data_IF_838536332361
#
_entry.id   IF_838536332361
#
_cell.length_a   1.000
_cell.length_b   1.000
_cell.length_c   1.000
_cell.angle_alpha   90.00
_cell.angle_beta   90.00
_cell.angle_gamma   90.00
#
_symmetry.space_group_name_H-M   'P 1'
#
loop_
_entity.id
_entity.type
_entity.pdbx_description
1 polymer ?
#
# COMPACT_ATOMS: atom_id res chain seq x y z
N UNK A 1 -10.37 45.86 7.92
CA UNK A 1 -9.86 44.23 8.40
C UNK A 1 -11.41 43.13 8.10
N UNK A 2 -10.99 41.92 7.58
CA UNK A 2 -11.17 41.17 7.63
C UNK A 2 -10.42 39.43 7.04
N UNK A 3 -9.69 39.23 8.31
CA UNK A 3 -8.64 38.23 7.97
C UNK A 3 -9.90 37.12 8.13
N UNK A 4 -9.93 35.69 7.32
CA UNK A 4 -9.89 34.25 7.40
C UNK A 4 -11.24 33.75 7.55
N UNK A 5 -10.48 33.20 6.05
CA UNK A 5 -11.64 32.01 6.17
C UNK A 5 -10.94 31.16 4.65
N UNK A 6 -9.61 30.41 5.14
CA UNK A 6 -8.47 29.67 4.05
C UNK A 6 -8.75 28.14 4.88
N UNK A 7 -10.14 27.37 5.18
CA UNK A 7 -10.18 26.09 5.60
C UNK A 7 -11.65 26.11 5.09
N UNK A 8 -11.96 25.00 4.70
CA UNK A 8 -12.24 23.66 4.54
C UNK A 8 -12.01 23.38 3.26
N UNK A 9 -10.89 22.54 3.27
CA UNK A 9 -10.73 21.31 2.05
C UNK A 9 -11.56 20.40 2.15
N UNK A 10 -12.81 20.24 1.46
CA UNK A 10 -13.74 19.07 1.85
C UNK A 10 -12.83 17.76 1.08
N UNK A 11 -11.87 17.19 1.59
CA UNK A 11 -10.74 15.88 1.04
C UNK A 11 -11.94 15.20 1.80
N UNK A 12 -13.18 14.62 0.87
CA UNK A 12 -13.74 13.27 1.69
C UNK A 12 -12.84 12.29 1.38
N UNK A 13 -11.96 11.95 2.44
CA UNK A 13 -11.32 10.91 2.87
C UNK A 13 -12.79 9.69 2.80
N UNK A 14 -12.29 8.52 1.72
CA UNK A 14 -11.81 7.37 2.44
C UNK A 14 -12.81 6.77 2.70
N UNK A 15 -13.63 4.99 1.78
CA UNK A 15 -14.29 4.17 2.67
C UNK A 15 -15.15 3.27 1.95
N UNK A 16 -14.17 2.91 0.93
CA UNK A 16 -14.68 1.56 0.14
C UNK A 16 -13.69 0.75 1.31
N UNK A 17 -15.15 -0.73 1.54
CA UNK A 17 -13.75 -1.71 2.22
C UNK A 17 -13.22 -2.06 1.22
N UNK A 18 -11.54 -2.36 1.41
CA UNK A 18 -10.60 -2.85 0.76
C UNK A 18 -10.60 -4.35 1.37
N UNK A 19 -11.20 -5.39 0.10
CA UNK A 19 -11.38 -6.75 0.87
C UNK A 19 -9.95 -6.83 0.40
N UNK A 20 -9.83 -7.76 1.87
CA UNK A 20 -7.94 -8.57 2.65
C UNK A 20 -7.86 -9.49 2.22
N UNK A 21 -7.76 -10.53 1.06
CA UNK A 21 -7.28 -11.11 0.17
C UNK A 21 -6.22 -12.31 0.93
N UNK A 22 -6.33 -13.72 1.07
CA UNK A 22 -5.43 -14.51 2.37
C UNK A 22 -4.20 -14.31 1.25
N UNK A 23 -2.78 -15.01 1.34
CA UNK A 23 -1.95 -14.79 0.33
C UNK A 23 -0.95 -15.50 0.80
N UNK A 24 0.09 -16.41 0.94
CA UNK A 24 1.12 -17.18 0.92
C UNK A 24 2.62 -16.17 0.47
N UNK A 25 3.33 -15.60 1.41
CA UNK A 25 4.67 -15.39 0.88
C UNK A 25 5.53 -16.27 0.17
N UNK A 26 6.03 -15.43 -0.60
CA UNK A 26 6.66 -16.42 -1.85
C UNK A 26 8.20 -16.84 -0.93
N UNK A 27 8.94 -15.73 -0.17
CA UNK A 27 10.24 -16.08 0.74
C UNK A 27 9.88 -16.72 1.86
N UNK A 28 8.80 -16.11 2.49
CA UNK A 28 8.94 -16.69 4.01
C UNK A 28 7.92 -17.90 4.03
N UNK A 29 6.76 -18.27 3.34
CA UNK A 29 5.69 -19.18 3.14
C UNK A 29 4.71 -18.53 4.31
N UNK A 30 4.67 -17.26 4.98
CA UNK A 30 3.76 -16.95 5.87
C UNK A 30 2.56 -16.58 5.23
N UNK A 31 1.14 -17.03 5.94
CA UNK A 31 0.35 -16.29 5.70
C UNK A 31 0.01 -14.75 5.96
N UNK A 32 -0.21 -14.09 4.75
CA UNK A 32 -0.62 -12.59 4.99
C UNK A 32 -2.27 -12.05 4.37
N UNK A 33 -2.07 -11.25 5.01
CA UNK A 33 -3.64 -10.88 4.56
C UNK A 33 -2.93 -9.28 3.43
N UNK A 34 -3.21 -9.76 2.35
CA UNK A 34 -3.28 -8.41 1.28
C UNK A 34 -4.29 -7.70 0.39
N UNK A 35 -4.58 -6.42 -0.02
CA UNK A 35 -5.81 -5.37 -0.24
C UNK A 35 -5.77 -6.14 -2.00
N UNK A 36 -4.70 -7.12 -2.53
CA UNK A 36 -4.76 -7.37 -4.02
C UNK A 36 -5.01 -8.87 -3.75
N UNK A 37 -5.43 -8.94 -5.01
CA UNK A 37 -6.05 -10.64 -5.66
C UNK A 37 -4.53 -11.31 -5.62
N UNK A 38 -4.37 -12.75 -5.15
CA UNK A 38 -2.88 -13.10 -5.01
C UNK A 38 -3.15 -13.99 -6.42
N UNK A 39 -2.66 -13.70 -7.78
CA UNK A 39 -2.41 -14.15 -8.81
C UNK A 39 -0.98 -15.32 -8.79
N UNK A 40 -1.21 -16.33 -9.05
CA UNK A 40 -0.26 -17.80 -8.87
C UNK A 40 0.97 -16.91 -10.32
N UNK A 41 0.73 -15.94 -10.62
CA UNK A 41 1.86 -15.83 -11.76
C UNK A 41 2.89 -14.57 -11.08
N UNK A 42 2.46 -14.06 -10.02
CA UNK A 42 3.36 -12.72 -9.33
C UNK A 42 2.91 -13.11 -7.93
N UNK A 43 4.37 -13.16 -7.41
CA UNK A 43 4.76 -13.63 -5.75
C UNK A 43 4.40 -12.56 -5.41
N UNK A 44 3.69 -12.92 -4.12
CA UNK A 44 3.15 -12.21 -3.02
C UNK A 44 4.40 -12.27 -1.81
N UNK A 45 4.32 -11.15 -1.34
CA UNK A 45 5.39 -10.44 -0.39
C UNK A 45 4.97 -10.07 0.80
N UNK A 46 4.93 -10.49 2.15
CA UNK A 46 4.99 -9.74 3.24
C UNK A 46 5.63 -8.82 3.47
N UNK A 47 5.49 -7.99 4.25
CA UNK A 47 5.52 -6.54 4.45
C UNK A 47 6.82 -6.49 5.26
N UNK A 48 7.53 -7.47 5.83
CA UNK A 48 9.21 -7.51 6.05
C UNK A 48 9.90 -8.29 4.73
N UNK A 49 9.21 -9.10 3.72
CA UNK A 49 9.80 -9.63 2.38
C UNK A 49 9.78 -8.02 1.70
N UNK A 50 8.91 -7.57 1.44
CA UNK A 50 8.90 -6.40 0.42
C UNK A 50 9.43 -5.29 0.21
N UNK A 51 10.45 -5.11 1.36
CA UNK A 51 11.34 -3.80 1.58
C UNK A 51 12.63 -4.51 0.70
N UNK A 52 12.98 -5.41 0.75
CA UNK A 52 14.11 -7.10 -0.10
C UNK A 52 14.10 -6.53 -1.59
N UNK A 53 12.80 -7.15 -1.83
CA UNK A 53 12.17 -6.81 -3.02
C UNK A 53 12.40 -5.49 -3.99
N UNK A 54 11.65 -5.00 -3.64
CA UNK A 54 11.63 -3.23 -4.02
C UNK A 54 12.99 -2.72 -3.88
N UNK A 55 13.74 -2.64 -5.24
CA UNK A 55 14.48 -2.13 -5.70
C UNK A 55 14.46 -0.63 -5.07
N UNK A 56 15.31 -0.12 -4.59
CA UNK A 56 15.08 0.84 -3.99
C UNK A 56 15.22 2.22 -5.22
N UNK A 57 14.33 3.03 -4.80
CA UNK A 57 13.58 3.97 -6.19
C UNK A 57 14.79 5.02 -6.07
N UNK A 58 15.59 4.72 -6.77
CA UNK A 58 16.72 5.93 -7.25
C UNK A 58 16.07 6.67 -7.89
N UNK A 59 15.13 6.96 -7.57
CA UNK A 59 14.99 8.12 -8.24
C UNK A 59 14.44 9.51 -7.17
N UNK A 60 15.36 10.02 -6.07
CA UNK A 60 15.27 11.20 -5.30
C UNK A 60 16.30 11.98 -5.73
N UNK A 61 16.66 12.36 -6.95
CA UNK A 61 17.42 13.09 -7.80
C UNK A 61 16.93 14.22 -8.75
N UNK A 62 16.24 15.08 -8.36
CA UNK A 62 16.52 16.22 -8.57
C UNK A 62 15.64 17.59 -7.51
#
# INVERSE_FOLDING_TARGET
MAFNDRNFRGNSNFGAPREMHKAICSDCNVETEVPFKPDPERPVYCRDCLPNHRTPRENRRY
#
